data_IF_217020224866
#
_entry.id   IF_217020224866
#
_cell.length_a   1.000
_cell.length_b   1.000
_cell.length_c   1.000
_cell.angle_alpha   90.00
_cell.angle_beta   90.00
_cell.angle_gamma   90.00
#
_symmetry.space_group_name_H-M   'P 1'
#
loop_
_entity.id
_entity.type
_entity.pdbx_description
1 polymer ?
#
# COMPACT_ATOMS: atom_id res chain seq x y z
N UNK A 1 13.12 12.43 14.98
CA UNK A 1 13.65 11.89 14.14
C UNK A 1 13.29 12.43 12.77
N UNK A 2 13.65 13.48 11.97
CA UNK A 2 13.00 13.29 10.34
C UNK A 2 14.48 11.78 9.69
N UNK A 3 13.14 10.89 9.52
CA UNK A 3 13.77 9.70 8.30
C UNK A 3 13.07 9.60 7.10
N UNK A 4 14.10 9.09 6.55
CA UNK A 4 13.26 8.92 5.29
C UNK A 4 12.98 7.81 5.02
N UNK A 5 13.45 6.32 5.82
CA UNK A 5 12.84 5.62 5.46
C UNK A 5 12.41 4.65 6.85
N UNK A 6 10.79 4.68 6.99
CA UNK A 6 10.59 3.92 8.08
C UNK A 6 10.38 2.48 7.94
N UNK A 7 10.99 1.69 8.90
CA UNK A 7 10.00 0.11 9.06
C UNK A 7 9.31 0.08 8.17
N UNK A 8 8.62 -1.22 7.10
CA UNK A 8 7.73 -1.48 6.64
C UNK A 8 6.57 -1.49 7.33
N UNK A 9 5.09 -1.67 6.63
CA UNK A 9 4.13 -1.62 7.84
C UNK A 9 3.71 -2.74 8.33
N UNK A 10 4.60 -4.09 7.70
CA UNK A 10 4.53 -5.45 8.41
C UNK A 10 5.77 -5.41 9.86
N UNK A 11 6.74 -4.70 9.65
CA UNK A 11 7.91 -4.90 10.09
C UNK A 11 7.33 -5.28 12.00
N UNK A 12 6.25 -4.71 12.47
CA UNK A 12 6.04 -4.60 13.70
C UNK A 12 5.26 -6.48 14.64
N UNK A 13 5.25 -7.04 12.65
CA UNK A 13 4.79 -8.19 13.59
C UNK A 13 5.69 -9.57 13.15
N UNK A 14 6.84 -9.18 12.89
CA UNK A 14 7.97 -10.10 12.56
C UNK A 14 8.51 -10.53 13.41
N UNK A 15 9.16 -11.57 13.87
CA UNK A 15 10.07 -11.92 15.19
C UNK A 15 11.44 -11.22 15.02
N UNK A 16 11.85 -11.13 16.12
CA UNK A 16 13.48 -10.47 16.42
C UNK A 16 14.38 -10.75 15.15
N UNK A 17 14.87 -12.35 15.29
CA UNK A 17 15.02 -12.78 14.96
C UNK A 17 15.14 -12.19 13.09
N UNK A 18 13.52 -12.43 12.56
CA UNK A 18 13.51 -12.18 11.03
C UNK A 18 13.65 -10.46 11.17
N UNK A 19 13.56 -9.78 11.60
CA UNK A 19 13.87 -7.98 12.08
C UNK A 19 15.37 -8.26 11.82
N UNK A 20 16.33 -9.40 12.61
CA UNK A 20 18.06 -9.13 12.21
C UNK A 20 18.27 -9.60 11.36
N UNK A 21 17.24 -10.41 10.32
CA UNK A 21 17.89 -11.29 8.85
C UNK A 21 17.54 -9.78 8.25
N UNK A 22 16.32 -9.12 8.39
CA UNK A 22 16.16 -8.14 6.99
C UNK A 22 17.16 -7.01 7.19
N UNK A 23 17.90 -6.67 8.45
CA UNK A 23 18.46 -5.71 8.60
C UNK A 23 20.47 -5.76 7.88
N UNK A 24 20.62 -7.13 8.24
CA UNK A 24 21.71 -8.07 7.50
C UNK A 24 21.07 -7.45 6.20
N UNK A 25 20.12 -8.05 5.28
CA UNK A 25 20.16 -8.14 3.70
C UNK A 25 20.21 -5.93 3.66
N UNK A 26 19.35 -5.37 4.36
CA UNK A 26 19.25 -4.24 3.53
C UNK A 26 20.82 -3.90 3.57
N UNK A 27 21.54 -4.10 4.83
CA UNK A 27 22.92 -3.47 4.97
C UNK A 27 24.05 -3.71 3.46
N UNK A 28 23.52 -5.04 3.75
CA UNK A 28 24.19 -5.37 2.39
C UNK A 28 23.63 -4.92 1.30
N UNK A 29 21.96 -4.58 1.11
CA UNK A 29 22.10 -4.03 -0.72
C UNK A 29 22.73 -2.72 -0.78
N UNK A 30 23.07 -1.87 0.48
CA UNK A 30 23.34 -0.32 0.27
C UNK A 30 24.66 -0.35 -0.19
N UNK A 31 25.37 -1.30 -0.29
CA UNK A 31 27.07 -1.61 -0.75
C UNK A 31 26.38 -1.98 -2.73
N UNK A 32 25.39 -2.18 -3.27
CA UNK A 32 24.71 -2.67 -4.38
C UNK A 32 23.98 -1.85 -5.02
N UNK A 33 23.80 -0.39 -4.53
CA UNK A 33 22.91 0.72 -4.96
C UNK A 33 23.16 0.86 -6.13
N UNK A 34 22.38 0.36 -7.30
CA UNK A 34 21.99 0.90 -8.71
C UNK A 34 21.65 1.92 -8.61
N UNK A 35 21.16 2.95 -7.93
CA UNK A 35 20.83 4.12 -8.14
C UNK A 35 21.80 5.15 -7.93
N UNK A 36 22.09 5.58 -9.39
CA UNK A 36 23.02 6.29 -10.05
C UNK A 36 23.37 7.53 -9.49
N UNK A 37 24.55 8.09 -9.27
CA UNK A 37 24.94 9.67 -8.60
C UNK A 37 23.61 11.05 -8.94
N UNK A 38 23.08 10.50 -10.13
CA UNK A 38 22.16 11.84 -11.01
C UNK A 38 20.58 11.42 -10.21
N UNK A 39 20.46 10.31 -10.07
CA UNK A 39 18.69 10.24 -9.08
C UNK A 39 18.41 11.11 -7.86
N UNK A 40 17.84 12.10 -7.71
CA UNK A 40 17.04 12.26 -6.30
C UNK A 40 16.81 11.43 -5.55
N UNK A 41 16.77 11.24 -4.31
CA UNK A 41 16.19 10.58 -3.29
C UNK A 41 14.48 10.69 -3.56
N UNK A 42 13.99 12.29 -3.77
CA UNK A 42 12.51 12.30 -3.87
C UNK A 42 11.39 11.71 -4.77
N UNK A 43 12.92 11.55 -5.99
CA UNK A 43 11.91 11.20 -7.48
C UNK A 43 11.90 9.88 -7.31
N UNK A 44 13.27 9.41 -6.48
CA UNK A 44 13.05 7.80 -6.59
C UNK A 44 12.00 7.31 -6.05
N UNK A 45 11.71 7.88 -4.51
CA UNK A 45 10.73 7.48 -3.67
C UNK A 45 9.32 7.41 -4.26
N UNK A 46 8.77 8.42 -5.03
CA UNK A 46 7.97 8.81 -5.76
C UNK A 46 7.82 7.88 -6.57
N UNK A 47 8.80 7.79 -7.25
CA UNK A 47 8.54 6.06 -8.52
C UNK A 47 8.21 5.44 -8.22
N UNK A 48 9.05 4.33 -6.89
CA UNK A 48 8.65 3.52 -6.05
C UNK A 48 6.99 4.00 -5.60
N UNK A 49 6.37 4.59 -5.23
CA UNK A 49 5.44 4.63 -4.49
C UNK A 49 4.11 4.50 -5.49
N UNK A 50 4.58 5.29 -6.89
CA UNK A 50 3.77 5.10 -8.06
C UNK A 50 3.84 3.29 -8.15
N UNK A 51 4.73 3.04 -8.43
CA UNK A 51 4.71 1.74 -9.01
C UNK A 51 4.07 0.71 -7.91
N UNK A 52 4.18 0.90 -6.58
CA UNK A 52 3.39 -0.21 -5.34
C UNK A 52 1.66 0.10 -5.96
N UNK A 53 1.56 1.64 -5.80
CA UNK A 53 -0.08 1.84 -6.07
C UNK A 53 -0.35 1.22 -7.47
N UNK A 54 0.45 1.19 -8.57
CA UNK A 54 -0.10 0.30 -10.00
C UNK A 54 -0.31 -1.06 -9.55
N UNK A 55 0.68 -1.93 -8.68
CA UNK A 55 0.42 -2.83 -8.48
C UNK A 55 -0.73 -2.97 -7.95
N UNK A 56 -0.36 -2.61 -6.48
CA UNK A 56 -2.04 -2.47 -5.99
C UNK A 56 -3.23 -2.68 -6.18
N UNK A 57 -3.08 -1.41 -7.49
CA UNK A 57 -4.51 -1.79 -8.21
C UNK A 57 -4.46 -3.03 -9.22
N UNK A 58 -3.69 -2.93 -10.01
CA UNK A 58 -4.06 -4.49 -10.95
C UNK A 58 -4.42 -5.45 -10.10
N UNK A 59 -4.32 -5.87 -8.73
CA UNK A 59 -4.64 -6.82 -7.71
C UNK A 59 -6.36 -6.79 -7.56
N UNK A 60 -6.24 -5.39 -7.58
CA UNK A 60 -8.29 -5.40 -7.81
C UNK A 60 -8.91 -5.24 -8.79
N UNK A 61 -8.30 -4.97 -9.62
CA UNK A 61 -8.66 -5.19 -11.10
C UNK A 61 -9.21 -6.99 -11.36
N UNK A 62 -7.70 -7.56 -11.09
CA UNK A 62 -8.11 -8.76 -11.18
C UNK A 62 -9.66 -9.37 -10.13
N UNK A 63 -9.18 -8.70 -9.00
CA UNK A 63 -10.47 -9.68 -7.84
C UNK A 63 -11.49 -8.80 -8.66
N UNK A 64 -11.76 -7.72 -8.94
CA UNK A 64 -13.15 -6.92 -9.59
C UNK A 64 -13.35 -8.13 -10.97
N UNK A 65 -12.77 -8.42 -11.61
CA UNK A 65 -13.09 -9.13 -12.89
C UNK A 65 -13.86 -10.40 -12.33
N UNK A 66 -13.07 -10.92 -11.71
CA UNK A 66 -14.17 -12.01 -10.98
C UNK A 66 -15.62 -12.49 -10.60
N UNK A 67 -15.77 -10.61 -10.43
CA UNK A 67 -17.64 -10.67 -10.22
C UNK A 67 -17.91 -9.61 -11.19
N UNK A 68 -17.53 -10.03 -12.71
CA UNK A 68 -17.62 -8.82 -13.81
C UNK A 68 -17.86 -7.77 -13.71
N UNK A 69 -16.81 -6.90 -12.44
CA UNK A 69 -16.95 -5.69 -12.46
C UNK A 69 -15.50 -5.33 -13.30
N UNK A 70 -15.57 -3.87 -14.24
CA UNK A 70 -14.79 -3.80 -14.95
C UNK A 70 -14.39 -2.31 -13.89
N UNK A 71 -13.24 -1.99 -13.61
CA UNK A 71 -12.90 -1.23 -12.69
C UNK A 71 -11.52 -0.18 -13.51
N UNK A 72 -12.08 1.26 -13.32
CA UNK A 72 -11.43 2.32 -14.24
C UNK A 72 -10.59 3.56 -13.01
N UNK A 73 -9.55 3.65 -13.63
CA UNK A 73 -8.00 4.22 -13.20
C UNK A 73 -7.72 4.94 -13.77
N UNK A 74 -8.58 6.24 -14.46
CA UNK A 74 -8.03 7.14 -15.21
C UNK A 74 -6.93 8.23 -14.99
N UNK A 75 -6.74 8.04 -13.33
CA UNK A 75 -5.45 8.85 -13.18
C UNK A 75 -4.68 7.80 -13.32
N UNK A 76 -4.79 6.67 -13.62
CA UNK A 76 -3.41 6.11 -13.82
C UNK A 76 -3.02 6.26 -15.17
N UNK A 77 -3.65 6.43 -16.34
CA UNK A 77 -3.37 6.67 -17.72
C UNK A 77 -1.81 7.17 -17.87
N UNK A 78 -1.15 6.76 -18.77
CA UNK A 78 0.03 7.46 -19.53
C UNK A 78 0.14 8.85 -18.84
N UNK A 79 -0.41 9.16 -20.06
CA UNK A 79 -0.33 11.04 -19.74
C UNK A 79 -0.42 11.45 -19.28
N UNK A 80 -1.63 11.27 -18.23
CA UNK A 80 -2.55 11.75 -16.94
C UNK A 80 -0.79 11.62 -15.78
N UNK A 81 -0.24 10.33 -15.63
CA UNK A 81 1.11 10.21 -14.68
C UNK A 81 2.10 10.77 -15.30
N UNK A 82 2.60 11.49 -16.85
CA UNK A 82 3.04 11.74 -17.18
C UNK A 82 3.45 13.29 -16.86
N UNK A 83 2.18 13.73 -16.85
CA UNK A 83 1.65 15.49 -16.43
C UNK A 83 2.19 15.76 -15.20
N UNK A 84 1.17 15.01 -14.32
CA UNK A 84 1.58 14.99 -13.06
C UNK A 84 3.05 14.81 -12.62
N UNK A 85 4.04 14.26 -13.05
CA UNK A 85 5.45 14.06 -12.94
C UNK A 85 6.12 14.84 -13.45
N UNK A 86 5.43 16.09 -14.68
CA UNK A 86 6.22 16.90 -15.36
C UNK A 86 5.90 18.23 -13.93
N UNK A 87 5.18 18.32 -13.19
CA UNK A 87 4.87 19.65 -12.12
C UNK A 87 5.98 19.61 -10.85
N UNK A 88 6.91 20.90 -11.32
CA UNK A 88 7.65 21.24 -10.21
C UNK A 88 6.94 20.44 -8.78
N UNK A 89 7.99 20.16 -8.58
CA UNK A 89 8.02 19.21 -6.85
C UNK A 89 7.71 19.67 -5.57
N UNK A 90 7.74 21.59 -5.34
CA UNK A 90 7.13 22.68 -4.25
C UNK A 90 5.79 22.29 -4.54
N UNK A 91 5.28 21.74 -5.57
CA UNK A 91 3.83 21.94 -5.79
C UNK A 91 3.20 20.86 -5.33
N UNK A 92 3.78 19.66 -5.55
CA UNK A 92 3.43 18.03 -5.62
C UNK A 92 3.36 17.77 -4.08
N UNK A 93 4.29 18.49 -3.18
CA UNK A 93 4.36 18.37 -1.73
C UNK A 93 3.16 19.67 -0.94
N UNK A 94 3.28 20.46 -1.57
CA UNK A 94 2.15 22.13 -0.79
C UNK A 94 1.12 21.21 -0.71
N UNK A 95 0.50 21.39 0.22
CA UNK A 95 -0.44 20.87 1.18
C UNK A 95 -1.84 22.06 0.21
N UNK A 96 -2.55 21.31 -0.37
CA UNK A 96 -3.94 22.01 -0.80
C UNK A 96 -3.69 21.83 -2.47
N UNK A 97 -2.27 22.13 -2.71
CA UNK A 97 -2.39 22.58 -3.94
C UNK A 97 -2.75 21.81 -5.12
N UNK A 98 -2.91 20.41 -4.87
CA UNK A 98 -3.68 19.07 -5.54
C UNK A 98 -5.06 19.65 -6.02
N UNK A 99 -5.51 20.08 -5.19
CA UNK A 99 -7.17 20.58 -5.56
C UNK A 99 -7.29 21.84 -6.66
N UNK A 100 -6.04 23.20 -6.06
CA UNK A 100 -6.02 23.96 -6.90
C UNK A 100 -5.58 23.54 -8.35
N UNK A 101 -4.54 22.75 -8.38
CA UNK A 101 -4.01 22.57 -9.85
C UNK A 101 -5.12 21.28 -10.43
N UNK A 102 -5.88 20.43 -10.38
CA UNK A 102 -6.66 19.88 -11.00
C UNK A 102 -8.33 20.88 -10.82
N UNK A 103 -8.43 22.13 -10.29
CA UNK A 103 -9.54 23.06 -10.21
C UNK A 103 -9.00 23.76 -11.34
N UNK A 104 -7.95 24.15 -11.95
CA UNK A 104 -7.42 24.89 -13.04
C UNK A 104 -6.86 24.09 -14.09
N UNK A 105 -6.80 22.98 -14.10
CA UNK A 105 -7.08 21.84 -15.19
C UNK A 105 -8.37 21.68 -15.85
N UNK A 106 -9.46 21.58 -14.82
CA UNK A 106 -11.54 21.53 -15.33
C UNK A 106 -11.78 22.62 -16.09
N UNK A 107 -11.49 23.85 -15.21
CA UNK A 107 -11.55 25.41 -16.00
C UNK A 107 -10.81 25.22 -17.34
N UNK A 108 -9.69 24.76 -17.52
CA UNK A 108 -9.31 25.02 -19.29
C UNK A 108 -9.71 23.58 -19.60
N UNK A 109 -10.42 22.74 -19.31
CA UNK A 109 -11.33 21.92 -20.14
C UNK A 109 -12.78 22.23 -20.34
N UNK A 110 -13.34 23.17 -19.87
CA UNK A 110 -14.42 23.93 -19.74
C UNK A 110 -15.47 23.12 -18.45
N UNK A 111 -15.08 22.98 -17.39
CA UNK A 111 -15.69 22.13 -16.26
C UNK A 111 -15.48 23.36 -15.30
N UNK A 112 -16.62 24.50 -15.00
CA UNK A 112 -16.43 25.83 -13.94
C UNK A 112 -17.30 25.26 -12.63
N UNK A 113 -18.18 24.52 -12.91
CA UNK A 113 -18.99 24.11 -11.76
C UNK A 113 -18.30 22.92 -11.12
N UNK A 114 -17.75 23.15 -9.76
CA UNK A 114 -17.24 22.05 -9.33
C UNK A 114 -18.01 22.10 -7.81
N UNK A 115 -18.53 20.30 -7.23
CA UNK A 115 -19.55 20.48 -6.51
C UNK A 115 -18.75 20.91 -5.04
N UNK A 116 -19.50 21.36 -4.01
CA UNK A 116 -19.25 21.68 -2.66
C UNK A 116 -18.25 20.67 -2.09
N UNK A 117 -17.26 20.78 -1.09
CA UNK A 117 -16.25 19.77 -0.58
C UNK A 117 -15.30 19.08 -2.07
N UNK A 118 -15.59 19.72 -3.63
CA UNK A 118 -14.61 19.10 -4.41
C UNK A 118 -13.37 19.48 -4.21
N UNK A 119 -12.37 18.37 -3.96
CA UNK A 119 -11.13 18.17 -3.49
C UNK A 119 -10.28 18.41 -2.21
N UNK A 120 -11.60 18.03 -1.70
CA UNK A 120 -11.54 17.62 -0.09
C UNK A 120 -10.58 16.03 -0.11
N UNK A 121 -9.92 15.87 0.86
CA UNK A 121 -9.41 14.62 0.76
C UNK A 121 -9.86 13.56 1.07
N UNK A 122 -10.18 12.61 0.26
CA UNK A 122 -11.38 11.28 0.27
C UNK A 122 -10.48 10.05 1.15
N UNK A 123 -9.13 10.56 1.53
CA UNK A 123 -8.56 8.94 2.54
C UNK A 123 -9.67 8.22 3.33
N UNK A 124 -10.42 9.10 4.26
CA UNK A 124 -11.33 8.30 5.26
C UNK A 124 -12.30 7.06 4.19
N UNK A 125 -12.80 7.54 3.21
CA UNK A 125 -13.61 6.27 2.34
C UNK A 125 -13.22 5.23 1.96
N UNK A 126 -12.15 5.44 1.38
CA UNK A 126 -11.13 3.77 1.20
C UNK A 126 -11.07 3.54 2.81
N UNK A 127 -10.67 4.04 3.32
CA UNK A 127 -10.01 3.66 5.11
C UNK A 127 -11.54 2.72 5.66
N UNK A 128 -12.38 3.00 5.24
CA UNK A 128 -13.61 2.66 5.67
C UNK A 128 -14.32 1.43 4.79
N UNK A 129 -14.03 0.84 4.01
CA UNK A 129 -14.09 -0.01 2.72
C UNK A 129 -12.94 -1.20 3.42
N UNK A 130 -11.99 -0.83 2.86
CA UNK A 130 -11.33 -1.90 4.00
C UNK A 130 -11.29 -2.31 5.35
N UNK A 131 -12.08 -2.04 6.09
CA UNK A 131 -11.92 -2.07 7.34
C UNK A 131 -13.42 -2.59 7.57
N UNK A 132 -14.22 -2.47 6.66
CA UNK A 132 -15.77 -3.25 6.30
C UNK A 132 -15.12 -4.43 5.69
N UNK A 133 -14.63 -4.86 4.99
CA UNK A 133 -13.89 -5.94 4.04
C UNK A 133 -13.48 -7.28 5.23
N UNK A 134 -11.95 -6.06 6.41
CA UNK A 134 -11.59 -7.06 7.21
C UNK A 134 -12.58 -7.72 8.22
N UNK A 135 -13.39 -6.37 8.62
CA UNK A 135 -15.13 -7.29 9.76
C UNK A 135 -15.07 -8.48 9.09
N UNK A 136 -15.80 -8.55 7.76
CA UNK A 136 -16.19 -9.30 7.19
C UNK A 136 -15.95 -10.78 6.97
N UNK A 137 -14.49 -10.48 6.82
CA UNK A 137 -13.44 -11.42 6.74
C UNK A 137 -12.80 -11.60 8.00
N UNK A 138 -13.03 -11.70 9.20
CA UNK A 138 -12.21 -11.53 10.37
C UNK A 138 -12.13 -13.01 10.64
N UNK A 139 -13.11 -13.49 10.86
CA UNK A 139 -12.87 -15.35 11.43
C UNK A 139 -12.26 -16.04 10.38
N UNK A 140 -12.65 -15.89 9.42
CA UNK A 140 -11.79 -16.57 7.85
C UNK A 140 -10.36 -16.02 8.02
N UNK A 141 -10.31 -15.13 8.25
CA UNK A 141 -8.11 -14.87 8.66
C UNK A 141 -7.72 -15.23 9.76
N UNK A 142 -8.69 -15.00 10.90
CA UNK A 142 -8.31 -16.04 11.94
C UNK A 142 -7.47 -17.11 11.89
N UNK A 143 -9.06 -17.81 11.05
CA UNK A 143 -8.45 -19.08 11.12
C UNK A 143 -7.26 -19.53 9.62
N UNK A 144 -7.32 -18.87 9.02
CA UNK A 144 -5.88 -18.94 8.35
C UNK A 144 -4.08 -18.82 9.09
N UNK A 145 -5.07 -18.05 10.37
CA UNK A 145 -3.38 -17.88 11.27
C UNK A 145 -3.50 -19.02 12.25
N UNK A 146 -4.37 -20.00 12.36
CA UNK A 146 -4.13 -21.15 13.20
C UNK A 146 -3.12 -21.95 13.37
N UNK A 147 -2.37 -22.30 12.16
CA UNK A 147 -0.88 -23.14 11.90
C UNK A 147 -0.42 -22.18 10.28
N UNK A 148 0.19 -20.96 11.14
CA UNK A 148 0.30 -20.61 10.12
C UNK A 148 2.07 -21.22 9.22
N UNK A 149 1.89 -21.15 8.12
CA UNK A 149 3.41 -21.35 7.56
C UNK A 149 5.00 -20.47 7.68
N UNK A 150 4.33 -19.20 7.93
CA UNK A 150 4.68 -17.88 8.53
C UNK A 150 5.73 -18.09 9.89
N UNK A 151 4.69 -18.78 11.00
CA UNK A 151 5.19 -18.91 11.90
C UNK A 151 5.80 -19.67 12.28
N UNK A 152 5.49 -21.13 11.15
CA UNK A 152 6.50 -22.09 11.22
C UNK A 152 7.43 -22.51 10.52
N UNK A 153 8.07 -21.42 9.83
CA UNK A 153 8.98 -20.47 9.15
C UNK A 153 9.94 -19.44 10.07
N UNK A 154 9.46 -19.39 11.59
CA UNK A 154 9.62 -18.53 12.29
C UNK A 154 9.82 -16.77 12.10
N UNK A 155 8.88 -16.37 10.85
CA UNK A 155 8.95 -15.22 10.37
C UNK A 155 7.95 -14.50 11.63
N UNK A 156 6.87 -14.66 12.06
CA UNK A 156 6.00 -14.12 12.78
C UNK A 156 5.92 -15.12 13.68
N UNK A 157 5.04 -14.14 15.17
CA UNK A 157 4.38 -14.75 16.14
C UNK A 157 3.01 -15.34 15.54
N UNK A 158 2.20 -16.03 15.25
CA UNK A 158 0.90 -16.41 14.93
C UNK A 158 -0.38 -16.16 16.15
N UNK A 159 0.18 -16.13 17.21
CA UNK A 159 -0.63 -15.52 18.61
C UNK A 159 -0.79 -13.79 18.26
N UNK A 160 0.14 -13.30 18.13
CA UNK A 160 0.34 -11.55 17.78
C UNK A 160 -0.23 -11.70 16.09
N UNK A 161 -0.29 -11.69 15.56
CA UNK A 161 -0.96 -11.69 14.26
C UNK A 161 -2.05 -11.76 14.38
N UNK A 162 -2.60 -13.27 14.78
CA UNK A 162 -4.62 -13.40 15.37
C UNK A 162 -4.62 -12.33 16.51
N UNK A 163 -4.04 -11.76 17.03
CA UNK A 163 -4.39 -10.75 17.83
C UNK A 163 -4.59 -9.13 17.32
N UNK A 164 -3.60 -8.99 16.28
CA UNK A 164 -3.95 -7.89 15.16
C UNK A 164 -5.12 -7.96 14.51
N UNK A 165 -5.25 -8.86 14.30
CA UNK A 165 -6.51 -8.90 13.20
C UNK A 165 -7.84 -8.83 13.83
N UNK A 166 -7.85 -9.87 14.82
CA UNK A 166 -9.20 -9.29 15.77
C UNK A 166 -9.66 -7.56 16.72
N UNK A 167 -8.19 -7.18 16.87
CA UNK A 167 -8.37 -5.95 17.41
C UNK A 167 -8.56 -4.93 15.76
N UNK A 168 -7.99 -4.88 14.76
CA UNK A 168 -8.39 -4.50 13.77
C UNK A 168 -10.14 -4.61 13.24
N UNK A 169 -10.21 -5.87 13.38
CA UNK A 169 -11.63 -6.04 13.06
C UNK A 169 -12.71 -5.16 14.22
N UNK A 170 -12.61 -5.32 15.14
CA UNK A 170 -12.30 -4.47 16.16
C UNK A 170 -12.47 -2.88 16.24
N UNK A 171 -11.76 -2.87 15.33
CA UNK A 171 -11.36 -1.01 14.30
C UNK A 171 -10.14 -0.64 15.06
N UNK A 172 -9.18 -1.16 16.03
CA UNK A 172 -7.95 -0.81 16.23
C UNK A 172 -7.27 0.12 14.80
N UNK A 173 -6.95 1.52 15.62
CA UNK A 173 -6.10 2.11 14.60
C UNK A 173 -4.88 1.32 14.69
N UNK A 174 -4.32 0.15 13.72
CA UNK A 174 -3.78 -0.90 12.77
C UNK A 174 -2.97 -0.26 11.71
N UNK A 175 -1.67 -0.66 11.29
CA UNK A 175 -1.37 -0.56 9.61
C UNK A 175 -2.23 -1.63 9.17
N UNK A 176 -3.21 -1.40 8.34
CA UNK A 176 -3.75 -2.54 7.72
C UNK A 176 -3.06 -2.84 6.50
N UNK A 177 -1.95 -2.02 5.61
CA UNK A 177 -1.38 -2.56 4.66
C UNK A 177 -0.61 -3.83 4.95
N UNK A 178 0.25 -3.64 6.44
CA UNK A 178 0.86 -4.61 6.37
C UNK A 178 0.36 -5.86 7.16
N UNK A 179 -0.61 -6.15 7.50
CA UNK A 179 -1.51 -6.93 8.08
C UNK A 179 -2.09 -7.94 6.30
N UNK A 180 -2.39 -7.20 5.36
CA UNK A 180 -2.35 -7.43 4.24
C UNK A 180 -1.15 -7.81 3.15
N UNK A 181 -0.48 -7.53 3.39
CA UNK A 181 1.05 -8.11 3.06
C UNK A 181 0.98 -9.64 3.75
N UNK A 182 1.09 -9.47 5.28
CA UNK A 182 1.20 -10.94 5.78
C UNK A 182 0.40 -11.59 5.16
N UNK A 183 -0.90 -11.15 5.15
CA UNK A 183 -2.33 -12.58 4.67
C UNK A 183 -1.81 -12.95 3.33
N UNK A 184 -1.39 -12.12 2.52
CA UNK A 184 -0.55 -12.54 1.24
C UNK A 184 -0.10 -13.36 0.68
N UNK A 185 0.77 -13.28 1.45
CA UNK A 185 2.81 -14.28 1.74
C UNK A 185 2.26 -15.35 2.11
N UNK A 186 0.84 -15.42 3.36
CA UNK A 186 1.00 -16.61 3.86
C UNK A 186 -0.51 -17.62 2.98
N UNK A 187 -1.19 -17.00 2.38
CA UNK A 187 -2.01 -17.28 1.06
C UNK A 187 -1.01 -17.91 -0.02
N UNK A 188 -0.25 -17.42 -1.18
CA UNK A 188 0.68 -17.66 -1.71
C UNK A 188 1.65 -18.69 -0.98
N UNK A 189 2.09 -18.80 0.19
CA UNK A 189 3.37 -20.24 0.71
C UNK A 189 2.16 -21.43 0.60
N UNK A 190 0.86 -21.22 1.05
CA UNK A 190 0.11 -22.34 0.76
C UNK A 190 -0.52 -22.70 -0.31
N UNK A 191 -0.57 -21.76 -0.97
CA UNK A 191 -0.76 -22.31 -2.71
C UNK A 191 0.34 -22.42 -3.35
N UNK A 192 1.57 -22.13 -2.77
CA UNK A 192 2.78 -22.70 -3.13
C UNK A 192 3.00 -24.41 -2.92
N UNK A 193 2.89 -24.77 -1.81
CA UNK A 193 3.08 -25.98 -1.46
C UNK A 193 1.63 -27.20 -1.61
N UNK A 194 0.28 -26.39 -1.98
CA UNK A 194 -0.46 -27.47 -2.75
C UNK A 194 -0.15 -28.19 -4.13
N UNK A 195 0.60 -26.84 -4.57
CA UNK A 195 1.21 -27.29 -6.11
C UNK A 195 2.41 -28.11 -6.05
N UNK A 196 3.11 -28.36 -5.33
CA UNK A 196 3.87 -29.69 -5.23
C UNK A 196 3.32 -30.82 -5.04
#
# INVERSE_FOLDING_TARGET
ALTWGRPGPAARWLTGEALAEVSVRLQASTRRSEIGPAQRPGDFRARAALARHAADLRVLEQAAEIRFQRLHAPFLDNQVVRACRALPEALRVRPGARASILRTVLEGAGVRELPDGWGAPAQAASATAARTGLRVAADTLIMLFDTPLLAEAGLVEARVVRKALRGAAQGEALPLDGLADLVALELWLRRLLARR
#
